data_IF_415677826213
#
_entry.id   IF_415677826213
#
_cell.length_a   1.000
_cell.length_b   1.000
_cell.length_c   1.000
_cell.angle_alpha   90.00
_cell.angle_beta   90.00
_cell.angle_gamma   90.00
#
_symmetry.space_group_name_H-M   'P 1'
#
loop_
_entity.id
_entity.type
_entity.pdbx_description
1 polymer ?
#
# COMPACT_ATOMS: atom_id res chain seq x y z
N UNK A 1 -10.00 -20.57 -41.47
CA UNK A 1 -11.19 -19.47 -40.65
C UNK A 1 -11.85 -20.68 -39.34
N UNK A 2 -11.02 -20.67 -38.56
CA UNK A 2 -11.94 -21.33 -37.36
C UNK A 2 -11.66 -20.62 -36.33
N UNK A 3 -12.13 -19.61 -35.52
CA UNK A 3 -12.39 -18.93 -34.77
C UNK A 3 -12.56 -19.53 -33.43
N UNK A 4 -11.41 -19.90 -32.62
CA UNK A 4 -11.51 -20.13 -30.99
C UNK A 4 -12.24 -18.86 -30.01
N UNK A 5 -13.38 -19.46 -29.05
CA UNK A 5 -13.44 -18.17 -28.24
C UNK A 5 -12.52 -17.74 -27.16
N UNK A 6 -12.53 -16.59 -26.68
CA UNK A 6 -11.53 -16.45 -25.55
C UNK A 6 -12.29 -16.96 -24.42
N UNK A 7 -12.25 -18.10 -23.23
CA UNK A 7 -12.40 -17.72 -22.11
C UNK A 7 -12.32 -19.21 -21.20
N UNK A 8 -11.80 -19.00 -20.45
CA UNK A 8 -11.60 -20.17 -19.19
C UNK A 8 -10.67 -21.12 -19.41
N UNK A 9 -9.48 -20.64 -19.38
CA UNK A 9 -8.44 -21.13 -18.66
C UNK A 9 -7.88 -20.98 -17.04
N UNK A 10 -9.07 -21.44 -16.68
CA UNK A 10 -8.90 -21.97 -15.11
C UNK A 10 -7.91 -22.95 -15.00
N UNK A 11 -6.82 -22.59 -14.45
CA UNK A 11 -5.69 -23.77 -13.96
C UNK A 11 -6.17 -24.17 -13.17
N UNK A 12 -6.76 -25.36 -12.72
CA UNK A 12 -6.86 -26.11 -11.83
C UNK A 12 -5.15 -27.04 -11.48
N UNK A 13 -4.38 -26.21 -10.45
CA UNK A 13 -3.15 -27.18 -9.98
C UNK A 13 -2.51 -25.84 -9.23
N UNK A 14 -2.03 -26.81 -8.05
CA UNK A 14 -1.44 -26.69 -6.74
C UNK A 14 -2.32 -25.46 -6.14
N UNK A 15 -2.56 -26.29 -4.99
CA UNK A 15 -3.39 -26.08 -3.66
C UNK A 15 -2.36 -24.88 -2.95
N UNK A 16 -2.70 -23.50 -3.62
CA UNK A 16 -2.26 -22.28 -3.35
C UNK A 16 -3.28 -21.48 -2.08
N UNK A 17 -3.14 -21.15 -0.67
CA UNK A 17 -3.65 -20.53 0.07
C UNK A 17 -3.41 -19.54 -0.71
N UNK A 18 -4.39 -18.54 -1.83
CA UNK A 18 -4.53 -17.49 -1.84
C UNK A 18 -5.36 -17.08 -0.84
N UNK A 19 -3.92 -16.25 0.40
CA UNK A 19 -5.40 -15.18 1.15
C UNK A 19 -6.03 -14.55 0.27
N UNK A 20 -7.41 -13.97 0.63
CA UNK A 20 -8.57 -13.61 -0.37
C UNK A 20 -7.82 -12.25 0.11
N UNK A 21 -6.79 -11.61 -1.39
CA UNK A 21 -7.18 -10.14 -1.46
C UNK A 21 -8.98 -9.37 -1.17
N UNK A 22 -8.66 -8.73 -0.14
CA UNK A 22 -9.99 -8.53 -0.12
C UNK A 22 -10.90 -7.84 -1.29
N UNK A 23 -11.75 -8.64 -1.67
CA UNK A 23 -13.07 -7.94 -2.22
C UNK A 23 -12.73 -6.49 -3.29
N UNK A 24 -12.05 -5.22 -2.09
CA UNK A 24 -12.39 -4.51 -2.45
C UNK A 24 -10.52 -3.74 -3.53
N UNK A 25 -9.99 -4.78 -3.37
CA UNK A 25 -8.36 -4.19 -4.27
C UNK A 25 -8.79 -5.13 -5.53
N UNK A 26 -9.59 -5.55 -5.81
CA UNK A 26 -10.30 -7.03 -7.28
C UNK A 26 -11.34 -5.95 -8.44
N UNK A 27 -11.84 -4.75 -7.14
CA UNK A 27 -12.90 -3.83 -8.01
C UNK A 27 -12.46 -2.51 -8.69
N UNK A 28 -11.20 -2.18 -8.27
CA UNK A 28 -10.56 -1.04 -8.53
C UNK A 28 -9.54 -1.25 -9.33
N UNK A 29 -9.81 -0.91 -10.69
CA UNK A 29 -8.96 -1.46 -12.02
C UNK A 29 -8.13 -0.53 -12.56
N UNK A 30 -8.05 0.76 -11.58
CA UNK A 30 -7.77 2.14 -12.01
C UNK A 30 -6.36 2.25 -12.20
N UNK A 31 -5.67 1.49 -10.80
CA UNK A 31 -3.78 1.64 -11.11
C UNK A 31 -3.69 -0.11 -11.61
N UNK A 32 -4.30 -0.84 -12.66
CA UNK A 32 -4.05 -2.24 -13.12
C UNK A 32 -3.78 -1.56 -14.22
N UNK A 33 -4.59 -1.10 -15.00
CA UNK A 33 -5.06 -0.85 -16.43
C UNK A 33 -3.40 0.50 -16.62
N UNK A 34 -3.01 0.09 -17.52
CA UNK A 34 -1.50 0.86 -17.94
C UNK A 34 -2.33 2.41 -18.95
N UNK A 35 -1.79 3.36 -18.63
CA UNK A 35 -2.33 4.97 -19.21
C UNK A 35 -3.66 5.46 -17.95
N UNK A 36 -4.48 4.72 -17.78
CA UNK A 36 -5.78 4.95 -17.18
C UNK A 36 -5.63 6.08 -15.60
N UNK A 37 -4.39 5.77 -14.61
CA UNK A 37 -4.18 6.27 -13.79
C UNK A 37 -3.53 7.36 -14.19
N UNK A 38 -2.67 7.31 -15.24
CA UNK A 38 -1.92 8.61 -15.84
C UNK A 38 -2.52 9.44 -15.99
N UNK A 39 -3.75 9.01 -17.09
CA UNK A 39 -4.28 10.07 -17.67
C UNK A 39 -5.23 10.76 -17.11
N UNK A 40 -5.59 10.37 -15.81
CA UNK A 40 -6.66 10.59 -14.58
C UNK A 40 -5.34 11.90 -13.68
N UNK A 41 -4.33 11.36 -13.50
CA UNK A 41 -2.89 12.07 -13.03
C UNK A 41 -2.49 13.18 -13.62
N UNK A 42 -3.13 13.32 -15.23
CA UNK A 42 -2.05 14.22 -15.87
C UNK A 42 -3.23 15.88 -16.13
N UNK A 43 -4.33 15.04 -15.00
CA UNK A 43 -5.42 15.80 -14.54
C UNK A 43 -5.05 17.68 -14.10
N UNK A 44 -4.04 16.59 -12.91
CA UNK A 44 -3.92 17.82 -11.92
C UNK A 44 -1.66 18.00 -11.78
N UNK A 45 -1.61 19.34 -11.43
CA UNK A 45 -0.28 19.11 -10.60
C UNK A 45 -0.03 18.17 -9.98
N UNK A 46 1.45 17.46 -9.49
CA UNK A 46 1.70 16.66 -8.98
C UNK A 46 1.95 16.73 -7.40
N UNK A 47 1.94 18.75 -6.95
CA UNK A 47 1.65 18.71 -5.72
C UNK A 47 0.11 18.82 -5.14
N UNK A 48 -0.50 18.88 -5.81
CA UNK A 48 -2.36 18.78 -6.14
C UNK A 48 -2.51 16.95 -5.34
N UNK A 49 -1.84 16.43 -6.39
CA UNK A 49 -1.65 14.53 -5.84
C UNK A 49 -1.06 14.18 -4.85
N UNK A 50 -0.22 14.81 -4.51
CA UNK A 50 0.45 14.66 -3.12
C UNK A 50 0.08 14.95 -2.01
N UNK A 51 -0.92 16.23 -2.37
CA UNK A 51 -1.49 16.54 -0.86
C UNK A 51 -3.05 16.00 -1.23
N UNK A 52 -3.43 15.46 -2.00
CA UNK A 52 -4.72 14.59 -1.90
C UNK A 52 -4.45 13.25 -1.35
N UNK A 53 -3.18 12.55 -1.79
CA UNK A 53 -2.68 11.01 -1.21
C UNK A 53 -1.61 11.16 0.14
N UNK A 54 -1.16 11.87 0.47
CA UNK A 54 -0.77 12.05 2.05
C UNK A 54 -1.71 12.34 2.94
N UNK A 55 -2.86 12.85 2.94
CA UNK A 55 -4.08 13.28 3.73
C UNK A 55 -4.81 12.50 3.36
N UNK A 56 -5.36 11.30 2.71
CA UNK A 56 -5.61 10.29 2.52
C UNK A 56 -6.35 9.72 4.38
N UNK A 57 -7.55 9.55 5.08
CA UNK A 57 -7.68 10.03 6.18
C UNK A 57 -8.57 8.80 6.84
N UNK A 58 -9.82 8.10 5.80
CA UNK A 58 -10.05 7.00 5.51
C UNK A 58 -10.26 6.04 4.33
N UNK A 59 -10.35 4.52 4.85
CA UNK A 59 -10.57 3.46 3.96
C UNK A 59 -10.81 3.45 3.08
N UNK A 60 -12.47 3.93 2.79
CA UNK A 60 -13.54 4.08 1.97
C UNK A 60 -13.05 5.09 0.58
N UNK A 61 -11.80 5.98 1.18
CA UNK A 61 -11.56 7.43 0.13
C UNK A 61 -10.48 6.32 -1.13
N UNK A 62 -9.77 4.95 -0.75
CA UNK A 62 -8.92 4.15 -1.28
C UNK A 62 -10.44 3.40 -2.71
N UNK A 63 -12.05 3.22 -2.28
CA UNK A 63 -12.50 3.11 -3.35
C UNK A 63 -13.20 4.12 -3.78
N UNK A 64 -13.37 4.58 -5.17
CA UNK A 64 -13.79 5.51 -5.63
C UNK A 64 -14.94 5.22 -6.42
N UNK A 65 -16.17 5.39 -6.42
CA UNK A 65 -17.80 5.55 -6.85
C UNK A 65 -17.17 4.88 -8.31
N UNK A 66 -18.14 4.28 -8.61
CA UNK A 66 -18.30 3.37 -9.94
C UNK A 66 -18.06 4.89 -11.25
N UNK A 67 -16.80 4.44 -12.04
CA UNK A 67 -16.75 5.21 -13.22
C UNK A 67 -16.05 7.01 -12.89
N UNK A 68 -15.81 6.89 -11.67
CA UNK A 68 -15.01 8.30 -10.87
C UNK A 68 -13.64 7.74 -11.00
N UNK A 69 -12.37 8.47 -11.03
CA UNK A 69 -11.29 7.74 -11.11
C UNK A 69 -10.81 8.18 -9.82
N UNK A 70 -10.12 7.46 -8.89
CA UNK A 70 -9.79 7.79 -7.08
C UNK A 70 -9.14 9.44 -6.93
N UNK A 71 -8.28 9.85 -8.11
CA UNK A 71 -7.86 11.20 -7.80
C UNK A 71 -8.73 12.34 -7.46
N UNK A 72 -9.72 12.33 -8.37
CA UNK A 72 -11.08 13.01 -8.67
C UNK A 72 -11.90 13.18 -7.24
N UNK A 73 -12.05 11.68 -6.72
CA UNK A 73 -12.46 11.47 -5.67
C UNK A 73 -12.51 11.98 -4.17
N UNK A 74 -10.89 11.98 -4.24
CA UNK A 74 -10.17 12.44 -3.44
C UNK A 74 -10.36 14.29 -3.09
N UNK A 75 -10.53 14.69 -1.88
CA UNK A 75 -10.42 16.01 -1.50
C UNK A 75 -8.76 16.61 -1.64
N UNK A 76 -9.26 17.50 -2.73
CA UNK A 76 -8.01 18.46 -2.13
C UNK A 76 -7.68 19.51 -0.62
N UNK A 77 -6.91 19.18 0.19
CA UNK A 77 -6.98 19.75 1.59
C UNK A 77 -6.46 21.37 1.38
N UNK A 78 -6.97 22.12 1.86
CA UNK A 78 -6.64 23.38 2.02
C UNK A 78 -5.72 24.08 2.78
N UNK A 79 -5.56 22.50 4.07
CA UNK A 79 -4.71 23.20 5.22
C UNK A 79 -3.76 21.86 5.69
N UNK A 80 -2.56 22.27 5.77
CA UNK A 80 -1.60 20.79 5.64
C UNK A 80 -1.09 20.68 7.25
N UNK A 81 -0.75 19.50 7.50
CA UNK A 81 -0.90 19.00 9.16
C UNK A 81 0.24 19.56 9.64
N UNK A 82 0.59 19.90 10.75
CA UNK A 82 1.94 20.14 11.39
C UNK A 82 3.44 19.47 11.09
N UNK A 83 3.03 18.12 10.78
CA UNK A 83 3.75 17.20 10.49
C UNK A 83 5.05 17.45 8.65
N UNK A 84 3.89 18.16 8.33
CA UNK A 84 4.77 18.76 6.98
C UNK A 84 4.81 19.80 6.58
N UNK A 85 5.89 20.26 5.41
CA UNK A 85 5.56 21.64 5.36
C UNK A 85 5.95 21.77 4.02
N UNK A 86 4.91 22.87 3.76
CA UNK A 86 4.45 23.34 2.11
C UNK A 86 6.29 23.02 1.13
N UNK A 87 6.95 23.57 1.67
CA UNK A 87 8.24 23.01 1.17
C UNK A 87 8.73 21.80 0.66
N UNK A 88 8.63 20.73 1.65
CA UNK A 88 8.62 19.38 1.57
C UNK A 88 8.07 19.07 0.28
N UNK A 89 7.13 19.08 0.38
CA UNK A 89 5.81 18.94 -0.61
C UNK A 89 6.29 19.30 -1.78
N UNK A 90 6.83 20.74 -2.46
CA UNK A 90 6.83 21.00 -3.55
C UNK A 90 8.18 20.24 -3.93
N UNK A 91 9.40 20.34 -3.00
CA UNK A 91 10.11 18.93 -3.39
C UNK A 91 10.26 17.90 -3.63
N UNK A 92 9.14 17.55 -3.34
CA UNK A 92 8.49 15.61 -3.67
C UNK A 92 7.89 16.24 -4.80
N UNK A 93 6.87 17.33 -5.26
CA UNK A 93 6.34 17.01 -6.54
C UNK A 93 7.17 17.76 -7.42
N UNK A 94 8.51 18.27 -7.46
CA UNK A 94 9.23 18.63 -8.65
C UNK A 94 9.85 17.55 -8.70
N UNK A 95 10.32 16.75 -8.16
CA UNK A 95 10.36 15.53 -8.77
C UNK A 95 10.00 14.26 -9.43
N UNK A 96 8.28 13.93 -8.64
CA UNK A 96 7.09 13.48 -9.49
C UNK A 96 7.06 14.47 -10.60
N UNK A 97 7.20 15.46 -11.02
CA UNK A 97 6.81 16.22 -12.25
C UNK A 97 7.90 16.11 -13.56
N UNK A 98 9.07 15.44 -13.11
CA UNK A 98 10.39 14.95 -13.97
C UNK A 98 10.14 13.47 -13.76
N UNK A 99 9.55 12.72 -13.17
CA UNK A 99 10.01 11.35 -13.27
C UNK A 99 8.31 10.55 -13.53
N UNK A 100 7.00 11.52 -13.81
CA UNK A 100 5.69 11.24 -14.07
C UNK A 100 5.77 10.07 -12.72
N UNK A 101 4.13 9.48 -12.47
CA UNK A 101 4.20 8.36 -11.50
C UNK A 101 3.76 6.90 -12.23
N UNK A 102 3.97 7.11 -13.28
CA UNK A 102 4.15 5.67 -13.95
C UNK A 102 5.27 4.66 -13.47
N UNK A 103 6.71 5.21 -13.45
CA UNK A 103 7.00 4.40 -12.23
C UNK A 103 6.46 3.61 -10.70
N UNK A 104 5.99 4.66 -10.06
CA UNK A 104 5.52 3.86 -8.84
C UNK A 104 4.09 2.91 -9.27
N UNK A 105 3.37 3.36 -10.33
CA UNK A 105 2.17 3.12 -10.64
C UNK A 105 2.45 1.16 -11.15
N UNK A 106 3.48 1.31 -11.77
CA UNK A 106 4.09 -0.02 -12.36
C UNK A 106 3.98 -1.49 -10.92
N UNK A 107 4.99 -0.78 -9.89
CA UNK A 107 4.69 -1.91 -9.18
C UNK A 107 3.15 -2.37 -8.35
N UNK A 108 1.99 -1.32 -8.59
CA UNK A 108 0.64 -2.59 -8.70
C UNK A 108 0.30 -3.33 -9.69
N UNK A 109 1.05 -2.94 -10.89
CA UNK A 109 0.57 -3.52 -12.05
C UNK A 109 1.61 -4.76 -12.27
N UNK A 110 2.92 -4.88 -11.18
CA UNK A 110 3.45 -6.31 -10.89
C UNK A 110 3.24 -6.72 -9.69
N UNK A 111 1.84 -6.75 -9.09
CA UNK A 111 1.45 -7.72 -7.57
C UNK A 111 1.62 -8.49 -8.06
N UNK A 112 0.65 -9.02 -9.00
CA UNK A 112 0.07 -10.63 -9.12
C UNK A 112 1.57 -11.20 -10.11
N UNK A 113 2.22 -10.61 -10.71
CA UNK A 113 3.67 -11.09 -11.28
C UNK A 113 4.38 -11.64 -9.94
N UNK A 114 4.89 -10.72 -8.99
CA UNK A 114 5.21 -10.54 -8.02
C UNK A 114 4.97 -11.83 -7.18
N UNK A 115 3.54 -11.90 -6.80
CA UNK A 115 2.82 -13.19 -6.07
C UNK A 115 3.05 -14.42 -6.75
N UNK A 116 3.53 -14.87 -8.07
CA UNK A 116 3.14 -15.63 -8.94
C UNK A 116 4.99 -16.15 -8.68
N UNK A 117 5.97 -15.12 -8.74
CA UNK A 117 7.33 -15.27 -8.84
C UNK A 117 7.70 -15.37 -6.86
N UNK A 118 7.10 -15.18 -6.29
CA UNK A 118 7.01 -15.98 -4.74
C UNK A 118 6.61 -16.97 -4.39
N UNK A 119 6.13 -18.21 -5.39
CA UNK A 119 5.71 -18.81 -5.04
C UNK A 119 6.42 -20.07 -4.45
N UNK A 120 7.78 -19.82 -4.86
CA UNK A 120 8.48 -20.56 -4.63
C UNK A 120 9.11 -20.67 -3.22
N UNK A 121 9.22 -19.67 -2.37
CA UNK A 121 9.09 -19.14 -0.99
C UNK A 121 8.06 -19.39 -0.02
N UNK A 122 6.90 -19.31 -0.58
CA UNK A 122 5.75 -20.07 0.28
C UNK A 122 6.67 -21.07 1.39
N UNK A 123 6.04 -20.77 2.65
CA UNK A 123 5.84 -21.14 3.68
C UNK A 123 7.97 -21.00 4.60
N UNK A 124 8.55 -20.05 3.70
CA UNK A 124 9.80 -20.14 4.05
C UNK A 124 10.01 -18.75 5.15
N UNK A 125 10.86 -19.44 6.39
CA UNK A 125 11.28 -17.98 7.08
C UNK A 125 11.88 -17.10 7.06
N UNK A 126 11.67 -16.06 7.58
CA UNK A 126 12.65 -15.17 7.55
C UNK A 126 13.80 -15.09 9.00
N UNK A 127 14.47 -15.63 8.97
CA UNK A 127 15.58 -15.18 9.71
C UNK A 127 16.38 -14.02 10.44
N UNK A 128 15.90 -13.11 9.86
CA UNK A 128 16.49 -11.94 10.05
C UNK A 128 15.92 -11.23 11.16
N UNK A 129 16.16 -10.78 12.43
CA UNK A 129 15.53 -9.92 13.21
C UNK A 129 14.89 -9.03 13.07
N UNK A 130 13.47 -9.03 13.23
CA UNK A 130 12.94 -8.12 12.34
C UNK A 130 11.73 -7.15 13.15
N UNK A 131 11.63 -6.07 13.22
CA UNK A 131 10.85 -5.26 14.26
C UNK A 131 9.81 -4.25 12.61
N UNK A 132 8.30 -4.93 13.09
CA UNK A 132 7.21 -4.38 12.53
C UNK A 132 6.95 -3.25 13.33
N UNK A 133 6.99 -2.01 12.79
CA UNK A 133 6.33 -1.11 13.86
C UNK A 133 5.02 -0.58 12.92
N UNK A 134 3.76 -0.94 13.55
CA UNK A 134 2.94 -1.20 12.46
C UNK A 134 2.29 0.91 12.97
N UNK A 135 0.86 1.00 12.07
CA UNK A 135 0.51 2.34 12.78
C UNK A 135 -1.09 1.88 12.98
N UNK A 136 -1.32 2.73 14.37
CA UNK A 136 -2.94 1.97 14.96
C UNK A 136 -3.79 2.54 14.05
N UNK A 137 -5.27 1.88 14.55
CA UNK A 137 -6.57 2.16 14.03
C UNK A 137 -6.59 3.64 13.07
N UNK A 138 -6.09 4.27 12.59
CA UNK A 138 -5.98 5.60 12.10
C UNK A 138 -5.31 5.25 10.76
N UNK A 139 -4.71 3.91 10.58
CA UNK A 139 -4.13 4.03 9.26
C UNK A 139 -5.21 3.34 8.26
N UNK A 140 -4.95 4.11 7.05
CA UNK A 140 -6.09 4.01 5.93
C UNK A 140 -5.58 2.38 5.44
N UNK A 141 -3.97 2.19 5.35
CA UNK A 141 -3.96 0.77 5.43
C UNK A 141 -4.18 -0.56 5.85
N UNK A 142 -3.96 0.10 7.42
CA UNK A 142 -4.29 -0.84 8.34
C UNK A 142 -6.22 -1.14 8.31
N UNK A 143 -6.51 0.13 8.23
CA UNK A 143 -8.22 -0.57 8.53
C UNK A 143 -9.00 -0.45 6.83
N UNK A 144 -8.29 -0.49 5.74
CA UNK A 144 -8.28 -1.38 4.92
C UNK A 144 -8.20 -2.53 4.29
N UNK A 145 -8.68 -3.17 3.52
CA UNK A 145 -8.15 -4.53 2.76
C UNK A 145 -7.99 -5.30 4.06
N UNK A 146 -9.21 -5.02 4.84
CA UNK A 146 -9.16 -6.48 5.95
C UNK A 146 -8.13 -6.66 6.63
N UNK A 147 -6.90 -5.66 6.87
CA UNK A 147 -5.61 -5.62 7.01
C UNK A 147 -5.41 -5.84 8.66
N UNK A 148 -6.96 -4.85 9.18
CA UNK A 148 -7.00 -5.26 10.88
C UNK A 148 -7.48 -6.08 11.29
N UNK A 149 -8.25 -7.05 10.60
CA UNK A 149 -8.77 -8.36 10.91
C UNK A 149 -7.84 -9.68 10.40
N UNK A 150 -6.82 -9.03 9.64
CA UNK A 150 -5.67 -10.27 8.97
C UNK A 150 -4.34 -10.07 10.09
N UNK A 151 -4.09 -8.82 10.78
CA UNK A 151 -3.33 -8.59 11.81
C UNK A 151 -3.60 -9.34 13.00
N UNK A 152 -5.35 -9.30 13.55
CA UNK A 152 -5.88 -9.56 14.71
C UNK A 152 -6.08 -10.83 14.65
N UNK A 153 -5.76 -11.68 13.29
CA UNK A 153 -6.31 -12.80 13.25
C UNK A 153 -5.10 -13.88 13.74
N UNK A 154 -5.54 -15.35 13.13
CA UNK A 154 -4.80 -16.75 13.52
C UNK A 154 -3.96 -16.63 12.07
N UNK A 155 -3.85 -16.10 11.15
CA UNK A 155 -3.30 -16.08 9.98
C UNK A 155 -1.93 -15.39 10.22
N UNK A 156 -2.14 -14.24 10.83
CA UNK A 156 -0.78 -13.14 11.14
C UNK A 156 -0.19 -14.29 11.86
N UNK A 157 -0.85 -14.85 12.77
CA UNK A 157 0.06 -15.66 14.02
C UNK A 157 1.05 -16.53 13.26
N UNK A 158 0.23 -17.21 12.30
CA UNK A 158 1.19 -18.34 11.45
C UNK A 158 2.29 -17.51 10.80
N UNK A 159 1.99 -16.02 10.52
CA UNK A 159 2.78 -15.16 9.36
C UNK A 159 3.99 -15.48 10.85
N UNK A 160 3.65 -15.05 11.96
CA UNK A 160 4.86 -14.23 12.84
C UNK A 160 6.03 -15.86 13.18
N UNK A 161 5.01 -16.71 13.06
CA UNK A 161 5.89 -18.22 13.72
C UNK A 161 6.59 -18.37 12.37
N UNK A 162 6.75 -17.93 11.31
CA UNK A 162 7.56 -18.01 10.26
C UNK A 162 8.76 -16.48 10.20
N UNK A 163 8.90 -15.88 11.20
CA UNK A 163 9.46 -14.74 11.86
C UNK A 163 9.65 -15.00 13.07
N UNK A 164 10.99 -15.97 13.84
CA UNK A 164 11.09 -16.33 15.00
C UNK A 164 11.44 -15.13 15.59
N UNK A 165 12.29 -14.04 15.36
CA UNK A 165 13.23 -12.80 16.21
C UNK A 165 11.79 -11.44 15.66
N UNK A 166 10.92 -11.59 15.81
CA UNK A 166 9.33 -10.59 15.17
C UNK A 166 9.58 -9.84 16.30
N UNK A 167 9.90 -8.53 16.60
CA UNK A 167 9.07 -7.27 17.41
C UNK A 167 7.62 -6.41 16.90
N UNK A 168 6.42 -6.49 17.34
CA UNK A 168 5.58 -5.42 17.28
C UNK A 168 5.54 -4.84 17.88
N UNK A 169 5.75 -3.42 17.33
CA UNK A 169 5.07 -2.23 18.28
C UNK A 169 4.05 -1.38 17.67
N UNK A 170 2.96 -0.84 17.67
CA UNK A 170 2.30 -0.16 18.03
C UNK A 170 2.45 1.41 18.07
N UNK A 171 1.75 2.09 17.11
CA UNK A 171 2.59 3.67 17.62
C UNK A 171 0.80 4.03 17.06
N UNK A 172 0.15 5.23 17.45
CA UNK A 172 -1.15 5.64 17.01
C UNK A 172 -0.24 7.08 16.02
N UNK A 173 -0.88 7.26 14.84
CA UNK A 173 -1.02 7.98 13.88
C UNK A 173 -1.50 7.47 12.69
N UNK A 174 -1.57 8.10 11.26
CA UNK A 174 -1.83 7.80 10.13
C UNK A 174 -0.68 7.41 9.48
N UNK A 175 -1.04 7.47 7.91
CA UNK A 175 -0.42 5.91 6.99
C UNK A 175 1.37 6.65 6.84
N UNK A 176 1.35 7.84 7.14
CA UNK A 176 2.90 8.70 6.94
C UNK A 176 3.67 8.58 8.84
N UNK A 177 3.58 7.43 9.08
CA UNK A 177 3.89 7.61 10.72
C UNK A 177 5.27 8.14 11.18
N UNK A 178 6.26 7.85 9.89
CA UNK A 178 7.36 8.30 10.09
C UNK A 178 7.65 9.70 9.99
N UNK A 179 6.37 10.51 9.38
CA UNK A 179 6.59 11.81 9.50
C UNK A 179 5.76 12.65 10.45
N UNK A 180 4.70 12.22 10.50
CA UNK A 180 3.72 12.24 11.84
C UNK A 180 5.02 12.58 12.75
N UNK A 181 5.22 11.00 13.49
CA UNK A 181 5.50 10.46 15.38
C UNK A 181 7.31 10.34 14.56
N UNK A 182 8.33 11.16 13.88
CA UNK A 182 9.36 11.30 13.64
C UNK A 182 10.03 10.85 14.89
N UNK A 183 9.92 11.34 15.70
CA UNK A 183 10.55 11.09 17.17
C UNK A 183 10.99 9.76 18.11
N UNK A 184 9.48 8.78 17.87
CA UNK A 184 9.09 8.07 18.15
C UNK A 184 9.57 6.87 17.34
N UNK A 185 9.15 7.31 16.44
CA UNK A 185 9.69 6.25 15.33
C UNK A 185 11.33 6.13 15.22
N UNK A 186 12.05 6.97 15.00
CA UNK A 186 13.66 6.98 15.68
C UNK A 186 13.67 6.50 16.68
N UNK A 187 13.59 6.61 18.07
CA UNK A 187 13.42 5.64 18.73
C UNK A 187 13.57 4.42 18.98
N UNK A 188 12.58 3.73 18.24
CA UNK A 188 12.35 2.63 18.08
C UNK A 188 13.23 1.66 17.06
N UNK A 189 13.39 2.72 15.89
CA UNK A 189 14.99 2.18 15.68
C UNK A 189 16.03 2.21 15.77
N UNK A 190 16.24 3.11 16.99
CA UNK A 190 17.72 3.19 17.46
C UNK A 190 17.59 2.15 18.15
N UNK A 191 16.40 2.11 19.12
CA UNK A 191 16.41 0.64 20.07
C UNK A 191 16.37 -0.16 19.64
N UNK A 192 16.24 -0.75 18.42
CA UNK A 192 16.30 -2.14 17.92
C UNK A 192 17.89 -2.16 17.89
N UNK A 193 18.82 -1.46 17.16
CA UNK A 193 19.56 -1.54 16.27
C UNK A 193 20.62 -1.75 17.42
N UNK A 194 20.19 -1.29 18.33
CA UNK A 194 21.07 -0.59 20.20
C UNK A 194 21.08 -2.30 21.21
N UNK A 195 19.94 -2.83 20.96
CA UNK A 195 20.06 -4.55 21.62
C UNK A 195 20.93 -4.99 20.87
N UNK A 196 22.16 -5.56 21.20
CA UNK A 196 23.08 -6.58 20.39
C UNK A 196 22.49 -7.98 21.36
#
# INVERSE_FOLDING_TARGET
MVSLPPEARESEGIGQFRPPLPATFTKDKTFREPGRAEESFSKYDSLTILKKFLLINAPDLLSAPPGIEIIAFLATPSTLPHWITQEELEFCAEKFQKSGFTGALNYYRAMDMNWELLGAWQGARITVPTKYIVVGDKDVGFQSFGTKDYIKGEAFRSLVALVPDLQVVVVDGHHYIQLERAKQITKEIISFFSKK
#
